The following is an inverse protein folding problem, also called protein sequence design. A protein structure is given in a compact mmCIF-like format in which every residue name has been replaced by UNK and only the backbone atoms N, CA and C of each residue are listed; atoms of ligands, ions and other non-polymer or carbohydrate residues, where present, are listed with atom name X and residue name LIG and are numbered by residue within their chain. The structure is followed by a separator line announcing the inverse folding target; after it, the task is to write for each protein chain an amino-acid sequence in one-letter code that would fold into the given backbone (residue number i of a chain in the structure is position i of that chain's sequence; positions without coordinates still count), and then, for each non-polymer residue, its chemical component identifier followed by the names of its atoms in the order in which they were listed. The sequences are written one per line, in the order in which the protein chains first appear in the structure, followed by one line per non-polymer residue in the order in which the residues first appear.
data_IF_097877580085
#
_entry.id   IF_097877580085
#
_cell.length_a   1.000
_cell.length_b   1.000
_cell.length_c   1.000
_cell.angle_alpha   90.00
_cell.angle_beta   90.00
_cell.angle_gamma   90.00
#
_symmetry.space_group_name_H-M   'P 1'
#
loop_
_entity.id
_entity.type
_entity.pdbx_description
1 polymer ?
#
# COMPACT_ATOMS: atom_id res chain seq x y z
N UNK A 1 -25.53 17.26 10.08
CA UNK A 1 -24.93 18.28 9.11
C UNK A 1 -23.67 17.80 8.84
N UNK A 2 -23.61 17.20 7.68
CA UNK A 2 -23.03 18.13 6.40
C UNK A 2 -22.19 19.19 6.31
N UNK A 3 -20.65 18.53 6.33
CA UNK A 3 -19.32 18.90 6.30
C UNK A 3 -18.16 18.21 6.02
N UNK A 4 -18.07 17.04 5.42
CA UNK A 4 -17.26 15.92 4.79
C UNK A 4 -17.09 16.14 3.60
N UNK A 5 -17.49 17.69 2.76
CA UNK A 5 -17.31 17.00 1.28
C UNK A 5 -16.32 18.47 0.92
N UNK A 6 -16.33 19.25 1.98
CA UNK A 6 -15.40 20.84 0.89
C UNK A 6 -13.52 20.46 1.48
N UNK A 7 -13.27 19.30 1.46
CA UNK A 7 -11.82 19.28 1.46
C UNK A 7 -10.93 18.99 0.63
N UNK A 8 -11.59 18.13 -0.33
CA UNK A 8 -10.75 17.67 -1.58
C UNK A 8 -10.74 18.89 -2.89
N UNK A 9 -11.66 20.07 -2.96
CA UNK A 9 -11.46 20.89 -3.51
C UNK A 9 -10.24 22.59 -2.75
N UNK A 10 -10.05 22.37 -1.88
CA UNK A 10 -8.75 23.29 -1.41
C UNK A 10 -7.17 22.98 -1.89
N UNK A 11 -7.09 22.39 -2.38
CA UNK A 11 -5.63 21.45 -3.09
C UNK A 11 -5.24 22.24 -3.90
N UNK A 12 -6.13 22.86 -4.17
CA UNK A 12 -6.35 23.32 -5.74
C UNK A 12 -5.36 25.00 -6.10
N UNK A 13 -6.04 25.67 -5.04
CA UNK A 13 -6.47 27.62 -4.98
C UNK A 13 -4.89 27.88 -4.46
N UNK A 14 -3.82 28.07 -4.21
CA UNK A 14 -3.12 28.35 -3.03
C UNK A 14 -1.36 28.04 -3.31
N UNK A 15 -1.19 27.60 -4.62
CA UNK A 15 0.03 27.99 -5.43
C UNK A 15 0.31 27.66 -6.87
N UNK A 16 0.34 28.77 -7.73
CA UNK A 16 0.62 28.47 -9.19
C UNK A 16 0.75 27.41 -9.50
N UNK A 17 -0.26 27.31 -9.97
CA UNK A 17 -0.79 25.94 -11.43
C UNK A 17 0.04 24.60 -11.11
N UNK A 18 0.22 24.04 -10.28
CA UNK A 18 0.75 22.69 -10.20
C UNK A 18 -0.37 21.90 -10.93
N UNK A 19 -0.37 21.97 -12.28
CA UNK A 19 -0.59 20.22 -12.38
C UNK A 19 -0.20 18.95 -11.46
N UNK A 20 -1.30 18.79 -10.13
CA UNK A 20 -0.98 17.50 -9.58
C UNK A 20 -2.11 16.33 -10.03
N UNK A 21 -1.29 15.58 -10.75
CA UNK A 21 -2.51 14.50 -10.96
C UNK A 21 -2.22 13.16 -9.61
N UNK A 22 -3.44 13.65 -9.19
CA UNK A 22 -3.97 12.47 -8.00
C UNK A 22 -3.61 10.95 -7.94
N UNK A 23 -2.17 9.95 -7.92
CA UNK A 23 -2.13 8.73 -7.84
C UNK A 23 -2.96 8.31 -7.11
N UNK A 24 -3.34 7.21 -6.75
CA UNK A 24 -4.89 6.05 -6.60
C UNK A 24 -4.35 5.85 -4.93
N UNK A 25 -3.34 6.60 -4.48
CA UNK A 25 -2.62 5.71 -3.13
C UNK A 25 -3.22 6.18 -2.25
N UNK A 26 -4.20 6.43 -1.71
CA UNK A 26 -4.73 6.61 0.18
C UNK A 26 -4.24 5.63 0.51
N UNK A 27 -3.43 5.72 1.86
CA UNK A 27 -3.41 4.62 3.16
C UNK A 27 -3.97 5.22 4.36
N UNK A 28 -4.79 4.05 5.41
CA UNK A 28 -5.14 3.93 6.38
C UNK A 28 -3.52 4.03 7.25
N UNK A 29 -3.30 5.73 8.11
CA UNK A 29 -2.17 5.20 8.96
C UNK A 29 -2.07 4.18 10.36
N UNK A 30 -1.01 3.96 10.52
CA UNK A 30 -0.47 2.88 11.58
C UNK A 30 -1.39 3.37 13.16
N UNK A 31 -2.18 4.17 12.89
CA UNK A 31 -3.18 4.79 14.63
C UNK A 31 -4.25 5.70 13.99
N UNK A 32 -5.09 5.62 14.76
CA UNK A 32 -6.63 6.43 14.76
C UNK A 32 -6.26 7.86 14.24
N UNK A 33 -7.15 7.81 13.34
CA UNK A 33 -6.54 9.63 13.05
C UNK A 33 -5.48 10.00 12.04
N UNK A 34 -4.63 9.11 11.54
CA UNK A 34 -4.03 8.83 10.81
C UNK A 34 -4.01 8.96 9.49
N UNK A 35 -3.27 9.71 8.42
CA UNK A 35 -3.66 8.60 7.08
C UNK A 35 -2.34 9.49 6.16
N UNK A 36 -2.09 8.65 5.25
CA UNK A 36 -0.75 8.78 4.14
C UNK A 36 -1.40 9.10 2.99
N UNK A 37 -1.04 9.98 2.15
CA UNK A 37 -1.40 10.25 0.68
C UNK A 37 0.24 10.28 0.18
N UNK A 38 -0.03 9.43 -0.75
CA UNK A 38 1.23 10.03 -1.75
C UNK A 38 0.64 10.69 -3.26
N UNK A 39 1.24 11.38 -3.17
CA UNK A 39 0.74 12.57 -4.16
C UNK A 39 1.91 12.55 -5.41
N UNK A 40 1.76 13.30 -6.44
CA UNK A 40 2.19 13.58 -7.35
C UNK A 40 2.17 15.00 -8.03
N UNK A 41 3.07 15.78 -8.49
CA UNK A 41 2.97 16.58 -9.18
C UNK A 41 4.14 17.34 -9.96
N UNK A 42 3.60 18.08 -11.16
CA UNK A 42 4.96 18.78 -12.23
C UNK A 42 5.22 19.86 -11.62
N UNK A 43 6.72 19.70 -11.50
CA UNK A 43 7.59 21.18 -11.07
C UNK A 43 7.99 21.68 -12.09
N UNK A 44 7.71 22.96 -12.66
CA UNK A 44 8.47 23.75 -13.77
C UNK A 44 10.02 23.55 -13.08
N UNK A 45 10.49 24.15 -12.29
CA UNK A 45 12.08 24.88 -12.10
C UNK A 45 12.75 23.46 -11.92
N UNK A 46 12.30 22.39 -12.19
CA UNK A 46 13.57 21.03 -12.31
C UNK A 46 12.86 20.08 -13.84
N UNK A 47 12.11 20.91 -14.47
CA UNK A 47 11.25 20.10 -15.39
C UNK A 47 10.81 18.42 -15.09
N UNK A 48 9.97 18.34 -14.36
CA UNK A 48 9.32 16.91 -13.89
C UNK A 48 8.55 16.56 -13.32
N UNK A 49 7.87 15.45 -13.23
CA UNK A 49 7.40 15.02 -12.64
C UNK A 49 7.72 14.79 -10.84
N UNK A 50 7.43 15.46 -9.80
CA UNK A 50 7.60 15.08 -8.59
C UNK A 50 6.67 14.14 -7.86
N UNK A 51 7.08 13.51 -6.63
CA UNK A 51 6.20 12.51 -5.91
C UNK A 51 6.58 12.74 -4.37
N UNK A 52 5.47 12.63 -3.19
CA UNK A 52 5.92 12.97 -2.41
C UNK A 52 4.63 12.16 -1.52
N UNK A 53 5.18 12.66 -0.19
CA UNK A 53 4.41 11.91 1.22
C UNK A 53 3.66 13.03 1.83
N UNK A 54 2.12 12.96 1.95
CA UNK A 54 1.97 13.92 2.70
C UNK A 54 0.90 13.38 3.89
N UNK A 55 0.87 13.79 4.42
CA UNK A 55 0.80 13.43 6.02
C UNK A 55 -0.61 13.99 6.92
N UNK A 56 -1.34 13.73 7.66
CA UNK A 56 -2.10 14.04 8.87
C UNK A 56 -2.16 13.31 9.81
N UNK A 57 -2.41 13.26 10.98
CA UNK A 57 -2.75 12.69 12.59
C UNK A 57 -4.28 13.25 13.25
N UNK A 58 -4.79 13.73 12.60
CA UNK A 58 -6.10 14.94 13.06
C UNK A 58 -7.26 14.24 12.37
N UNK A 59 -7.43 13.27 11.35
CA UNK A 59 -8.65 13.17 10.31
C UNK A 59 -9.04 13.78 9.23
N UNK A 60 -7.43 14.57 8.94
CA UNK A 60 -6.76 15.65 7.93
C UNK A 60 -7.30 17.56 7.98
N UNK A 61 -7.72 17.35 9.38
CA UNK A 61 -8.26 18.92 9.94
C UNK A 61 -6.89 19.71 9.24
N UNK A 62 -5.50 19.27 9.23
CA UNK A 62 -4.12 19.73 8.94
C UNK A 62 -3.45 18.79 8.32
N UNK A 63 -2.76 19.39 6.95
CA UNK A 63 -2.06 18.75 5.93
C UNK A 63 -0.65 18.88 6.22
N UNK A 64 0.45 17.90 6.59
CA UNK A 64 1.72 18.53 6.46
C UNK A 64 2.67 17.81 4.93
N UNK A 65 3.29 18.00 4.49
CA UNK A 65 4.50 17.31 3.58
C UNK A 65 5.20 16.55 4.07
N UNK A 66 5.75 15.70 4.01
CA UNK A 66 7.13 15.10 4.96
C UNK A 66 8.36 14.32 4.16
N UNK A 67 8.18 13.68 3.26
CA UNK A 67 9.16 13.30 1.98
C UNK A 67 8.79 13.75 0.78
N UNK A 68 10.13 13.73 0.17
CA UNK A 68 10.09 13.92 -1.27
C UNK A 68 10.45 12.82 -2.46
N UNK A 69 10.17 12.49 -2.86
CA UNK A 69 10.36 11.26 -4.22
C UNK A 69 9.63 10.45 -3.27
N UNK A 70 8.62 10.11 -2.66
CA UNK A 70 8.16 8.95 -2.33
C UNK A 70 6.70 8.53 -3.80
N UNK A 71 7.40 7.44 -4.59
CA UNK A 71 6.10 7.30 -5.33
C UNK A 71 5.66 6.08 -5.64
N UNK A 72 5.57 4.86 -4.04
CA UNK A 72 4.89 3.87 -4.26
C UNK A 72 4.17 4.18 -2.53
N UNK A 73 3.28 2.89 -2.84
CA UNK A 73 2.28 3.56 -1.39
C UNK A 73 2.28 3.36 -0.39
N UNK A 74 1.86 3.82 0.43
CA UNK A 74 2.19 3.68 2.39
C UNK A 74 1.49 2.94 2.76
N UNK A 75 1.69 2.23 4.01
CA UNK A 75 0.29 2.20 4.41
C UNK A 75 1.11 1.56 6.11
N UNK A 76 0.01 2.02 7.00
CA UNK A 76 0.52 1.50 8.13
C UNK A 76 -0.09 0.83 8.65
N UNK A 77 1.23 0.18 10.02
CA UNK A 77 1.48 -1.27 10.68
C UNK A 77 0.52 -1.47 11.49
N UNK A 78 0.21 -2.33 12.41
CA UNK A 78 0.00 -2.33 13.92
C UNK A 78 0.32 -2.08 15.00
N UNK A 79 1.89 -1.62 15.26
CA UNK A 79 3.09 -1.22 16.00
C UNK A 79 3.25 0.32 15.60
N UNK A 80 2.76 1.52 14.67
CA UNK A 80 2.74 2.12 14.78
C UNK A 80 3.93 2.68 13.37
N UNK A 81 4.33 1.62 12.76
CA UNK A 81 5.40 1.61 11.58
C UNK A 81 4.55 1.78 10.17
N UNK A 82 5.77 2.55 9.22
CA UNK A 82 5.03 2.60 8.29
C UNK A 82 5.46 1.61 7.35
N UNK A 83 5.36 1.07 6.21
CA UNK A 83 5.71 0.29 5.27
C UNK A 83 5.40 0.75 4.18
N UNK A 84 6.53 0.84 2.77
CA UNK A 84 6.24 1.05 2.01
C UNK A 84 7.53 0.31 0.93
N UNK A 85 7.05 0.20 -0.40
CA UNK A 85 8.02 -0.35 -1.27
C UNK A 85 8.25 0.25 -2.65
N UNK A 86 9.81 0.31 -2.97
CA UNK A 86 10.66 1.28 -3.53
C UNK A 86 10.87 0.29 -4.78
N UNK A 87 10.76 0.43 -5.86
CA UNK A 87 11.55 0.34 -7.22
C UNK A 87 11.90 0.92 -7.92
N UNK A 88 13.29 0.81 -7.50
CA UNK A 88 14.95 1.57 -8.27
C UNK A 88 14.58 0.98 -9.65
N UNK A 89 14.49 1.42 -10.88
CA UNK A 89 15.10 0.94 -11.83
C UNK A 89 16.16 0.00 -11.97
N UNK A 90 17.20 0.00 -11.00
CA UNK A 90 18.37 -0.33 -11.33
C UNK A 90 19.07 -1.52 -10.01
N UNK A 91 18.03 -1.29 -9.25
CA UNK A 91 18.34 -2.21 -7.79
C UNK A 91 17.32 -3.09 -7.40
N UNK A 92 16.34 -3.58 -8.51
CA UNK A 92 15.62 -4.69 -7.73
C UNK A 92 14.11 -3.81 -6.42
N UNK A 93 13.09 -4.08 -6.45
CA UNK A 93 12.53 -3.92 -5.44
C UNK A 93 12.75 -3.61 -4.23
N UNK A 94 12.92 -2.58 -3.31
CA UNK A 94 13.36 -2.98 -1.89
C UNK A 94 11.96 -2.63 -0.75
N UNK A 95 12.15 -3.22 0.43
CA UNK A 95 10.77 -2.71 1.33
C UNK A 95 11.44 -1.67 2.38
N UNK A 96 10.45 -0.56 2.07
CA UNK A 96 11.11 0.84 3.36
C UNK A 96 10.30 0.68 4.29
N UNK A 97 11.01 1.08 5.49
CA UNK A 97 10.04 1.02 6.95
C UNK A 97 10.40 2.26 7.19
N UNK A 98 9.45 3.10 8.01
CA UNK A 98 9.77 4.35 8.58
C UNK A 98 8.66 3.97 10.34
N UNK A 99 9.37 5.11 11.41
CA UNK A 99 9.09 4.63 12.87
C UNK A 99 8.69 6.43 13.08
N UNK A 100 9.14 7.56 12.32
CA UNK A 100 9.20 8.70 12.19
C UNK A 100 8.27 9.58 11.58
N UNK A 101 6.79 8.96 11.07
CA UNK A 101 5.94 9.56 10.44
C UNK A 101 6.12 9.61 8.74
N UNK A 102 7.12 8.86 8.14
CA UNK A 102 7.67 8.78 6.84
C UNK A 102 8.64 9.88 6.90
N UNK A 103 9.46 10.50 7.97
CA UNK A 103 10.44 11.51 7.59
C UNK A 103 11.91 10.57 7.18
N UNK A 104 12.12 9.51 7.62
CA UNK A 104 13.49 8.67 6.92
C UNK A 104 12.84 7.46 7.01
N UNK A 105 12.96 6.39 5.57
CA UNK A 105 13.45 5.04 6.02
C UNK A 105 14.09 4.26 5.60
N UNK A 106 14.01 3.25 7.02
CA UNK A 106 14.91 2.28 6.67
C UNK A 106 14.76 0.95 5.48
N UNK A 107 15.85 0.27 5.25
CA UNK A 107 15.72 -0.63 3.84
C UNK A 107 16.16 -1.48 3.75
N UNK A 108 15.27 -2.52 3.75
CA UNK A 108 15.56 -4.11 4.08
C UNK A 108 15.55 -4.72 2.55
N UNK A 109 15.83 -6.05 2.18
CA UNK A 109 16.73 -6.45 0.94
C UNK A 109 15.78 -7.70 1.00
N UNK A 110 14.52 -7.41 0.54
CA UNK A 110 13.43 -8.31 -0.21
C UNK A 110 13.10 -7.58 -1.84
N UNK A 111 12.70 -8.45 -2.88
CA UNK A 111 12.26 -7.97 -4.14
C UNK A 111 10.50 -7.58 -3.95
N UNK A 112 10.24 -7.12 -3.47
CA UNK A 112 8.61 -7.16 -3.37
C UNK A 112 7.77 -6.68 -4.55
N UNK A 113 7.19 -7.27 -5.49
CA UNK A 113 5.94 -6.85 -6.41
C UNK A 113 4.91 -6.13 -5.86
N UNK A 114 4.44 -6.93 -4.56
CA UNK A 114 3.22 -5.77 -3.75
C UNK A 114 3.59 -6.58 -2.39
N UNK A 115 2.73 -5.90 -1.43
CA UNK A 115 2.68 -6.03 0.07
C UNK A 115 1.32 -5.75 0.64
N UNK A 116 0.76 -6.54 1.89
CA UNK A 116 -0.13 -6.31 2.68
C UNK A 116 0.29 -6.25 3.79
N UNK A 117 -0.52 -5.45 4.69
CA UNK A 117 -0.07 -4.69 6.20
C UNK A 117 -0.82 -6.46 6.74
N UNK A 118 -0.18 -6.72 7.84
CA UNK A 118 0.26 -7.84 8.23
C UNK A 118 -1.23 -7.82 9.24
N UNK A 119 -1.88 -9.00 10.15
CA UNK A 119 -2.91 -8.91 10.68
C UNK A 119 -2.55 -8.71 12.57
N UNK A 120 -1.35 -8.81 12.62
CA UNK A 120 -0.74 -8.92 13.94
C UNK A 120 0.59 -7.47 13.95
N UNK A 121 0.71 -7.38 15.16
CA UNK A 121 2.04 -6.66 15.44
C UNK A 121 3.19 -6.88 14.69
N UNK A 122 3.61 -6.00 14.01
CA UNK A 122 5.33 -6.27 13.20
C UNK A 122 4.85 -7.31 12.13
N UNK A 123 3.36 -8.23 11.75
CA UNK A 123 3.45 -8.82 10.64
C UNK A 123 3.38 -7.83 9.43
N UNK A 124 4.12 -8.43 8.53
CA UNK A 124 4.14 -8.19 6.86
C UNK A 124 4.26 -8.93 5.92
N UNK A 125 3.23 -9.28 4.99
CA UNK A 125 2.89 -9.87 4.11
C UNK A 125 3.40 -8.99 2.70
N UNK A 126 4.50 -9.64 1.90
CA UNK A 126 5.34 -9.44 0.85
C UNK A 126 4.89 -10.52 -0.33
N UNK A 127 4.78 -10.27 -1.59
CA UNK A 127 4.65 -10.64 -2.40
C UNK A 127 5.57 -10.51 -3.56
N UNK A 128 6.64 -11.52 -3.83
CA UNK A 128 7.93 -11.70 -4.46
C UNK A 128 7.71 -12.37 -6.01
N UNK A 129 8.31 -11.45 -6.80
CA UNK A 129 7.89 -11.72 -8.67
C UNK A 129 9.18 -12.39 -8.59
N UNK A 130 9.79 -14.02 -8.62
CA UNK A 130 10.82 -14.49 -9.63
C UNK A 130 11.03 -14.07 -10.55
N UNK A 131 11.74 -13.70 -11.69
CA UNK A 131 12.29 -13.49 -12.78
C UNK A 131 11.24 -13.63 -13.71
N UNK A 132 10.00 -13.41 -14.26
CA UNK A 132 9.09 -13.35 -14.83
C UNK A 132 7.55 -13.79 -14.39
N UNK A 133 6.43 -13.52 -14.53
CA UNK A 133 5.24 -13.40 -14.38
C UNK A 133 4.66 -14.95 -13.88
N UNK A 134 4.29 -15.29 -12.62
CA UNK A 134 3.10 -16.43 -11.91
C UNK A 134 4.59 -17.79 -11.90
N UNK A 135 4.07 -18.23 -10.27
CA UNK A 135 2.77 -17.49 -8.87
C UNK A 135 3.72 -16.76 -8.48
N UNK A 136 3.37 -15.63 -7.71
CA UNK A 136 4.00 -14.46 -7.11
C UNK A 136 4.01 -15.92 -5.60
N UNK A 137 5.33 -15.72 -4.80
CA UNK A 137 6.09 -16.05 -3.72
C UNK A 137 5.48 -15.72 -2.62
N UNK A 138 4.98 -16.20 -1.76
CA UNK A 138 4.16 -15.21 -0.51
C UNK A 138 5.49 -15.07 0.92
N UNK A 139 6.23 -14.16 1.09
CA UNK A 139 6.71 -13.77 1.91
C UNK A 139 5.95 -13.50 3.24
N UNK A 140 6.23 -13.88 4.71
CA UNK A 140 5.28 -13.01 5.77
C UNK A 140 6.80 -13.05 6.86
N UNK A 141 6.93 -11.60 7.40
CA UNK A 141 7.48 -11.20 8.33
C UNK A 141 6.85 -10.82 9.66
N UNK A 142 7.13 -11.44 10.91
CA UNK A 142 6.51 -11.44 12.29
C UNK A 142 7.51 -10.47 12.64
N UNK A 143 8.26 -10.19 12.77
CA UNK A 143 9.42 -8.99 13.45
C UNK A 143 10.05 -7.45 12.13
N UNK A 144 8.76 -7.08 11.86
CA UNK A 144 8.55 -6.04 11.38
C UNK A 144 9.88 -5.46 10.21
N UNK A 145 9.85 -6.72 9.45
CA UNK A 145 10.39 -6.70 8.38
C UNK A 145 12.37 -7.10 8.20
N UNK A 146 12.33 -7.61 9.40
CA UNK A 146 13.69 -8.32 9.71
C UNK A 146 14.05 -9.73 8.89
N UNK A 147 13.47 -10.47 8.83
CA UNK A 147 13.36 -11.64 8.55
C UNK A 147 12.27 -12.44 8.05
N UNK A 148 12.00 -12.94 7.37
CA UNK A 148 11.09 -13.51 5.95
C UNK A 148 10.68 -14.85 5.77
N UNK A 149 9.59 -15.34 5.92
CA UNK A 149 9.23 -16.81 5.98
C UNK A 149 8.67 -17.23 4.76
N UNK A 150 8.96 -18.02 3.20
CA UNK A 150 8.03 -18.68 2.32
C UNK A 150 6.94 -19.61 3.10
N UNK A 151 6.07 -18.75 2.48
CA UNK A 151 4.72 -19.38 2.67
C UNK A 151 4.14 -20.31 1.87
N UNK A 152 4.00 -19.35 0.80
CA UNK A 152 3.02 -20.35 -0.13
C UNK A 152 3.50 -19.54 -2.07
N UNK A 153 2.65 -20.30 -2.28
CA UNK A 153 2.64 -19.73 -4.21
C UNK A 153 1.69 -19.52 -4.39
N UNK A 154 1.09 -18.20 -4.52
CA UNK A 154 -0.11 -17.82 -5.00
C UNK A 154 -0.14 -17.45 -6.87
N UNK A 155 -1.40 -17.69 -7.46
CA UNK A 155 -1.35 -17.71 -8.55
C UNK A 155 -1.22 -15.86 -8.79
N UNK A 156 -1.21 -15.66 -10.01
CA UNK A 156 -1.20 -14.14 -10.18
C UNK A 156 -2.46 -14.01 -11.25
N UNK A 157 -3.42 -12.81 -10.97
CA UNK A 157 -4.37 -12.55 -11.57
C UNK A 157 -4.53 -11.03 -11.69
N UNK A 158 -4.32 -11.30 -13.25
CA UNK A 158 -4.76 -9.11 -13.51
C UNK A 158 -5.75 -8.97 -13.68
N UNK A 159 -6.15 -7.55 -12.81
CA UNK A 159 -7.46 -7.15 -12.59
C UNK A 159 -7.65 -7.59 -11.34
N UNK A 160 -6.81 -8.04 -10.38
CA UNK A 160 -7.24 -8.83 -8.54
C UNK A 160 -6.90 -7.71 -7.74
N UNK A 161 -7.73 -7.44 -6.49
CA UNK A 161 -7.46 -7.09 -5.06
C UNK A 161 -7.32 -8.51 -4.31
N UNK A 162 -5.83 -8.05 -3.78
CA UNK A 162 -5.67 -9.10 -2.76
C UNK A 162 -5.66 -8.10 -1.44
N UNK A 163 -6.00 -8.57 -0.42
CA UNK A 163 -5.99 -8.10 1.17
C UNK A 163 -5.60 -9.04 2.39
N UNK A 164 -5.27 -8.79 3.07
CA UNK A 164 -5.04 -9.51 4.16
C UNK A 164 -6.95 -9.57 4.88
N UNK A 165 -6.91 -10.38 5.75
CA UNK A 165 -8.17 -10.79 6.26
C UNK A 165 -8.51 -10.27 7.87
N UNK A 166 -9.12 -10.46 9.05
CA UNK A 166 -9.21 -10.28 10.37
C UNK A 166 -8.12 -10.74 11.22
N UNK A 167 -7.59 -12.09 10.68
CA UNK A 167 -7.11 -12.72 11.35
C UNK A 167 -5.56 -13.33 10.44
N UNK A 168 -4.54 -14.04 11.38
CA UNK A 168 -3.21 -14.52 11.05
C UNK A 168 -4.13 -15.62 9.82
N UNK A 169 -3.21 -15.28 8.70
CA UNK A 169 -3.11 -15.83 7.82
C UNK A 169 -4.18 -15.68 6.84
N UNK A 170 -5.12 -15.26 7.07
CA UNK A 170 -6.45 -14.62 6.15
C UNK A 170 -6.14 -14.03 5.22
N UNK A 171 -6.17 -14.56 3.82
CA UNK A 171 -6.33 -13.37 2.81
C UNK A 171 -7.59 -13.77 1.90
N UNK A 172 -8.06 -12.30 1.63
CA UNK A 172 -9.25 -12.11 0.56
C UNK A 172 -8.34 -11.90 -0.75
N UNK A 173 -8.77 -12.20 -1.98
CA UNK A 173 -8.79 -11.83 -2.91
C UNK A 173 -10.13 -11.98 -4.12
N UNK A 174 -10.31 -10.47 -4.71
CA UNK A 174 -10.97 -10.51 -5.45
C UNK A 174 -10.76 -10.15 -6.96
N UNK A 175 -11.27 -10.96 -7.83
CA UNK A 175 -11.05 -11.47 -9.44
C UNK A 175 -12.96 -10.78 -10.06
N UNK A 176 -13.37 -10.71 -11.05
CA UNK A 176 -14.11 -9.63 -11.59
C UNK A 176 -15.27 -10.42 -11.32
N UNK A 177 -15.29 -12.40 -10.67
CA UNK A 177 -16.52 -12.80 -10.93
C UNK A 177 -16.17 -13.90 -9.58
N UNK A 178 -15.26 -13.22 -8.18
CA UNK A 178 -14.87 -14.63 -7.42
C UNK A 178 -14.51 -13.75 -6.72
N UNK A 179 -14.72 -14.09 -5.22
CA UNK A 179 -13.99 -13.61 -3.71
C UNK A 179 -13.68 -15.16 -3.43
N UNK A 180 -12.16 -15.16 -3.44
CA UNK A 180 -10.94 -15.85 -3.00
C UNK A 180 -10.96 -15.77 -1.42
N UNK A 181 -11.02 -16.94 -0.43
CA UNK A 181 -10.63 -16.50 0.29
C UNK A 181 -9.65 -18.04 1.32
N UNK A 182 -8.91 -17.77 1.78
CA UNK A 182 -7.61 -18.34 2.31
C UNK A 182 -7.51 -18.37 3.29
N UNK A 183 -7.13 -19.50 4.55
CA UNK A 183 -7.21 -19.29 5.99
C UNK A 183 -5.95 -19.25 6.30
N UNK A 184 -4.62 -19.82 5.48
CA UNK A 184 -3.55 -20.71 5.72
C UNK A 184 -2.29 -19.78 4.55
N UNK A 185 -2.30 -18.49 4.62
CA UNK A 185 -1.92 -17.35 3.80
C UNK A 185 -1.47 -17.96 2.70
N UNK A 186 -2.37 -18.44 2.08
CA UNK A 186 -2.84 -18.48 0.08
C UNK A 186 -2.07 -19.97 0.20
N UNK A 187 -2.04 -20.97 0.49
CA UNK A 187 -2.09 -22.66 0.48
C UNK A 187 -2.87 -22.81 -0.04
N UNK A 188 -4.31 -22.83 0.81
CA UNK A 188 -5.34 -23.12 -0.19
C UNK A 188 -6.19 -21.88 -0.33
N UNK A 189 -7.10 -22.11 -1.73
CA UNK A 189 -8.19 -21.27 -1.68
C UNK A 189 -9.51 -21.66 -1.90
N UNK A 190 -10.52 -21.34 -1.01
CA UNK A 190 -11.22 -21.34 -1.52
C UNK A 190 -12.43 -20.58 -2.01
N UNK A 191 -13.65 -20.76 -3.09
CA UNK A 191 -13.68 -19.79 -4.53
C UNK A 191 -15.32 -20.00 -3.59
N UNK A 192 -15.75 -18.93 -3.86
CA UNK A 192 -17.30 -17.93 -3.73
C UNK A 192 -17.48 -17.00 -4.97
N UNK A 193 -18.20 -17.78 -6.10
CA UNK A 193 -18.78 -17.31 -7.08
C UNK A 193 -19.37 -15.86 -7.13
N UNK A 194 -19.38 -14.88 -7.52
CA UNK A 194 -19.91 -13.63 -7.50
C UNK A 194 -21.46 -13.68 -8.01
N UNK A 195 -22.59 -13.53 -7.54
CA UNK A 195 -23.70 -13.19 -8.33
C UNK A 195 -23.66 -12.07 -9.19
N UNK A 196 -24.35 -12.15 -10.40
CA UNK A 196 -24.99 -11.40 -11.47
C UNK A 196 -25.13 -9.87 -10.71
N UNK A 197 -25.49 -9.76 -9.61
CA UNK A 197 -26.23 -8.45 -9.14
C UNK A 197 -24.78 -7.58 -8.92
N UNK A 198 -23.68 -8.23 -8.44
CA UNK A 198 -22.55 -7.83 -8.01
C UNK A 198 -21.45 -7.43 -8.00
N UNK A 199 -21.69 -8.12 -9.87
CA UNK A 199 -20.90 -8.37 -11.02
C UNK A 199 -21.22 -6.62 -11.54
N UNK A 200 -22.29 -6.19 -11.61
CA UNK A 200 -22.87 -4.92 -12.50
C UNK A 200 -23.21 -3.89 -11.93
N UNK A 201 -22.80 -4.28 -10.73
CA UNK A 201 -22.40 -2.98 -10.12
C UNK A 201 -21.36 -1.57 -9.56
#
# INVERSE_FOLDING_TARGET
MKKTFFLFSFICLCSTTLYSQMHYYHSKGAVEGEFYYVSSWYSYNISGWKYGLIFSNDYGQTISHQHDSMNSPVYGDKIGGLVSTYHPLTSGSKLLRSFNYGIDFDTSWVDPRGFLPGTTAGEIIVLCGQGGYNPWALYVSSDTGQTFQFKSQIPYYSFSILKSGPKTGHLYRLTTDTLWFSADYGQNFQKYPLDETVRNA
#
